data_IF_630926808969
#
_entry.id   IF_630926808969
#
_cell.length_a   1.000
_cell.length_b   1.000
_cell.length_c   1.000
_cell.angle_alpha   90.00
_cell.angle_beta   90.00
_cell.angle_gamma   90.00
#
_symmetry.space_group_name_H-M   'P 1'
#
loop_
_entity.id
_entity.type
_entity.pdbx_description
1 polymer ?
#
# COMPACT_ATOMS: atom_id res chain seq x y z
N UNK A 1 15.64 -1.74 -33.03
CA UNK A 1 15.28 -2.98 -32.05
C UNK A 1 14.22 -3.37 -32.69
N UNK A 2 14.37 -4.97 -32.53
CA UNK A 2 13.01 -5.79 -32.56
C UNK A 2 12.24 -5.67 -32.01
N UNK A 3 10.77 -5.65 -32.24
CA UNK A 3 9.64 -5.75 -31.75
C UNK A 3 9.47 -6.89 -30.80
N UNK A 4 8.87 -6.64 -29.32
CA UNK A 4 8.81 -7.77 -28.39
C UNK A 4 7.63 -8.75 -29.49
N UNK A 5 8.12 -9.99 -28.75
CA UNK A 5 7.74 -10.90 -29.23
C UNK A 5 6.04 -11.10 -28.44
N UNK A 6 4.79 -11.94 -28.86
CA UNK A 6 3.54 -11.85 -28.00
C UNK A 6 3.57 -12.34 -26.54
N UNK A 7 4.48 -13.04 -26.66
CA UNK A 7 5.34 -13.57 -25.34
C UNK A 7 6.04 -13.14 -24.73
N UNK A 8 6.60 -12.11 -24.98
CA UNK A 8 7.33 -11.31 -24.59
C UNK A 8 6.48 -9.58 -23.94
N UNK A 9 5.81 -9.25 -24.82
CA UNK A 9 4.72 -8.29 -24.52
C UNK A 9 4.26 -8.81 -23.68
N UNK A 10 3.30 -9.91 -23.06
CA UNK A 10 2.48 -10.33 -22.00
C UNK A 10 2.93 -10.39 -21.05
N UNK A 11 4.77 -10.76 -20.94
CA UNK A 11 4.96 -11.22 -19.64
C UNK A 11 5.53 -9.59 -19.54
N UNK A 12 6.04 -8.59 -19.97
CA UNK A 12 6.13 -6.90 -19.85
C UNK A 12 4.59 -6.19 -18.92
N UNK A 13 3.89 -6.71 -19.63
CA UNK A 13 2.35 -6.56 -18.98
C UNK A 13 2.33 -6.67 -18.01
N UNK A 14 2.39 -8.17 -17.53
CA UNK A 14 2.15 -9.23 -16.43
C UNK A 14 3.13 -8.43 -15.79
N UNK A 15 4.65 -8.02 -15.98
CA UNK A 15 5.46 -7.48 -14.40
C UNK A 15 4.90 -6.21 -14.57
N UNK A 16 4.25 -5.29 -15.43
CA UNK A 16 3.72 -3.93 -15.14
C UNK A 16 2.63 -3.91 -14.53
N UNK A 17 2.14 -4.77 -15.15
CA UNK A 17 0.95 -4.73 -14.34
C UNK A 17 0.91 -5.45 -12.73
N UNK A 18 1.45 -5.99 -12.51
CA UNK A 18 1.79 -6.62 -10.92
C UNK A 18 3.10 -5.41 -10.52
N UNK A 19 3.38 -4.49 -10.89
CA UNK A 19 4.38 -3.29 -10.31
C UNK A 19 3.28 -2.23 -10.32
N UNK A 20 2.56 -2.02 -11.07
CA UNK A 20 1.34 -0.90 -10.63
C UNK A 20 0.27 -1.48 -9.85
N UNK A 21 -0.12 -2.53 -10.20
CA UNK A 21 -1.28 -3.02 -9.07
C UNK A 21 -0.21 -2.97 -7.95
N UNK A 22 1.04 -3.53 -7.34
CA UNK A 22 1.57 -2.85 -6.27
C UNK A 22 1.88 -1.84 -5.80
N UNK A 23 2.34 -1.62 -6.52
CA UNK A 23 1.65 0.37 -6.28
C UNK A 23 0.71 0.94 -6.08
N UNK A 24 -0.16 0.72 -6.34
CA UNK A 24 -1.57 0.85 -6.68
C UNK A 24 -2.25 0.33 -4.78
N UNK A 25 -1.70 -0.92 -4.94
CA UNK A 25 -1.85 -1.14 -3.12
C UNK A 25 -0.64 -0.49 -2.40
N UNK A 26 0.54 -0.29 -2.71
CA UNK A 26 0.91 0.35 -1.29
C UNK A 26 0.60 1.61 -1.41
N UNK A 27 -0.13 2.64 -2.37
CA UNK A 27 -0.34 3.81 -2.25
C UNK A 27 -1.61 3.86 -1.47
N UNK A 28 -2.69 2.70 -1.50
CA UNK A 28 -4.29 2.53 -0.99
C UNK A 28 -3.47 2.34 0.75
N UNK A 29 -2.50 1.59 0.73
CA UNK A 29 -1.85 1.63 2.06
C UNK A 29 -1.73 2.82 3.08
N UNK A 30 -1.14 3.57 1.97
CA UNK A 30 -0.39 4.56 2.86
C UNK A 30 -1.20 5.76 2.83
N UNK A 31 -2.58 5.74 2.03
CA UNK A 31 -3.50 6.54 2.63
C UNK A 31 -4.21 6.60 3.71
N UNK A 32 -4.72 5.08 3.61
CA UNK A 32 -5.44 4.53 4.58
C UNK A 32 -4.88 4.26 5.82
N UNK A 33 -3.29 4.62 6.12
CA UNK A 33 -2.60 4.94 7.68
C UNK A 33 -2.69 6.73 7.67
N UNK A 34 -2.33 6.87 6.76
CA UNK A 34 -2.85 8.60 6.63
C UNK A 34 -3.94 9.09 7.27
N UNK A 35 -5.24 8.28 6.56
CA UNK A 35 -6.37 8.59 7.37
C UNK A 35 -6.83 8.11 8.84
N UNK A 36 -6.27 6.90 9.14
CA UNK A 36 -6.30 6.51 10.39
C UNK A 36 -5.79 7.38 11.41
N UNK A 37 -4.19 7.95 11.14
CA UNK A 37 -3.40 8.97 11.74
C UNK A 37 -4.91 10.35 12.21
N UNK A 38 -5.10 10.69 11.30
CA UNK A 38 -6.18 11.52 11.41
C UNK A 38 -7.71 11.82 11.83
N UNK A 39 -8.27 10.39 12.05
CA UNK A 39 -9.23 9.92 13.02
C UNK A 39 -9.09 10.01 14.31
N UNK A 40 -7.49 9.18 14.53
CA UNK A 40 -7.39 8.48 15.75
C UNK A 40 -6.49 10.29 16.40
N UNK A 41 -6.32 10.96 16.00
CA UNK A 41 -6.04 12.93 16.57
C UNK A 41 -7.71 13.52 16.93
N UNK A 42 -8.55 13.03 16.17
CA UNK A 42 -10.13 13.75 16.21
C UNK A 42 -10.47 12.77 17.13
N UNK A 43 -10.38 11.77 17.52
CA UNK A 43 -10.89 10.54 18.60
C UNK A 43 -11.12 10.99 19.81
N UNK A 44 -12.37 11.69 20.39
CA UNK A 44 -12.18 11.89 21.84
C UNK A 44 -12.39 10.31 22.82
N UNK A 45 -12.94 9.42 22.56
CA UNK A 45 -13.41 8.10 22.95
C UNK A 45 -11.86 6.99 23.16
N UNK A 46 -11.75 7.22 24.17
CA UNK A 46 -10.47 6.31 24.25
C UNK A 46 -10.65 4.45 23.91
N UNK A 47 -11.51 4.31 23.61
CA UNK A 47 -11.83 3.18 23.24
C UNK A 47 -11.53 2.91 21.28
N UNK A 48 -12.01 4.02 20.93
CA UNK A 48 -12.06 4.55 19.67
C UNK A 48 -10.63 4.76 18.97
N UNK A 49 -9.50 5.56 20.31
CA UNK A 49 -8.48 6.05 19.87
C UNK A 49 -7.47 4.88 20.17
N UNK A 50 -7.99 3.84 20.95
CA UNK A 50 -6.90 2.35 21.40
C UNK A 50 -6.94 1.72 20.09
N UNK A 51 -8.94 1.28 19.48
CA UNK A 51 -8.71 0.83 18.13
C UNK A 51 -7.86 1.26 17.12
N UNK A 52 -7.87 3.03 16.90
CA UNK A 52 -7.68 3.88 15.35
C UNK A 52 -5.96 3.36 16.00
N UNK A 53 -5.24 3.80 17.06
CA UNK A 53 -3.96 3.11 17.48
C UNK A 53 -3.27 1.96 16.92
N UNK A 54 -4.13 0.76 17.15
CA UNK A 54 -3.85 -0.78 16.87
C UNK A 54 -4.14 -0.17 14.90
N UNK A 55 -4.93 -0.03 14.46
CA UNK A 55 -4.91 0.24 12.92
C UNK A 55 -4.20 0.44 12.16
N UNK A 56 -3.42 1.98 13.22
CA UNK A 56 -2.54 2.41 12.74
C UNK A 56 -0.79 1.77 12.59
N UNK A 57 -0.94 1.00 13.81
CA UNK A 57 0.65 0.06 13.91
C UNK A 57 0.65 -0.82 12.67
N UNK A 58 -0.38 -1.63 12.49
CA UNK A 58 -0.54 -2.59 11.92
C UNK A 58 -0.45 -2.20 10.19
N UNK A 59 -0.91 -0.84 9.94
CA UNK A 59 -0.85 -0.46 8.59
C UNK A 59 0.81 0.20 8.33
N UNK A 60 1.32 0.59 9.16
CA UNK A 60 2.94 1.11 9.49
C UNK A 60 3.70 0.19 9.11
N UNK A 61 3.37 -1.89 9.93
CA UNK A 61 4.16 -2.36 9.78
C UNK A 61 3.94 -2.99 7.97
N UNK A 62 2.60 -3.24 7.63
CA UNK A 62 2.34 -3.58 6.57
C UNK A 62 3.06 -3.32 5.31
N UNK A 63 2.89 -1.85 5.30
CA UNK A 63 4.09 -0.70 4.53
C UNK A 63 5.37 -1.03 4.27
N UNK A 64 5.66 -1.16 5.73
CA UNK A 64 6.98 -1.43 5.78
C UNK A 64 7.62 -2.64 4.61
N UNK A 65 6.78 -3.57 5.32
CA UNK A 65 7.01 -5.32 5.11
C UNK A 65 6.65 -4.96 3.77
N UNK A 66 5.93 -4.21 2.78
CA UNK A 66 5.45 -4.21 1.67
C UNK A 66 6.47 -3.54 0.26
N UNK A 67 6.93 -2.28 1.15
CA UNK A 67 7.60 -1.45 0.70
C UNK A 67 9.53 -2.39 0.06
N UNK A 68 9.14 -2.26 -1.23
CA UNK A 68 10.85 -2.47 -1.53
C UNK A 68 12.14 -1.87 -1.43
N UNK A 69 12.80 -2.83 -0.43
CA UNK A 69 14.36 -2.20 0.06
C UNK A 69 14.95 -2.28 -0.60
N UNK A 70 15.92 -1.04 -0.92
CA UNK A 70 17.02 -0.66 -1.62
C UNK A 70 18.24 -1.75 -1.59
#
# INVERSE_FOLDING_TARGET
MKNPTTVQSQAIEHLQRHAQAWSGLLGWLTESHARALEECARADDELAVRRLQGEVRALHGLIGTLTPKK
#
